data_IF_976757468491
#
_entry.id   IF_976757468491
#
_cell.length_a   1.000
_cell.length_b   1.000
_cell.length_c   1.000
_cell.angle_alpha   90.00
_cell.angle_beta   90.00
_cell.angle_gamma   90.00
#
_symmetry.space_group_name_H-M   'P 1'
#
loop_
_entity.id
_entity.type
_entity.pdbx_description
1 polymer ?
#
# COMPACT_ATOMS: atom_id res chain seq x y z
N UNK A 1 14.69 9.27 -10.34
CA UNK A 1 14.16 9.36 -8.83
C UNK A 1 14.44 10.71 -8.18
N UNK A 2 13.68 11.46 -7.32
CA UNK A 2 13.36 12.35 -6.68
C UNK A 2 13.55 12.61 -5.42
N UNK A 3 14.35 13.09 -4.49
CA UNK A 3 14.23 13.44 -3.34
C UNK A 3 12.99 14.58 -2.33
N UNK A 4 12.58 14.49 -1.40
CA UNK A 4 12.49 15.76 -0.22
C UNK A 4 13.31 15.50 0.81
N UNK A 5 13.42 16.79 1.23
CA UNK A 5 13.61 16.67 2.67
C UNK A 5 12.18 17.05 3.80
N UNK A 6 12.06 16.29 4.45
CA UNK A 6 11.13 16.39 5.26
C UNK A 6 11.35 15.78 6.76
N UNK A 7 11.05 16.74 7.93
CA UNK A 7 11.46 16.66 9.11
C UNK A 7 12.79 15.82 9.12
N UNK A 8 13.74 16.29 8.72
CA UNK A 8 15.19 16.48 8.22
C UNK A 8 15.52 14.77 7.94
N UNK A 9 14.70 14.03 7.47
CA UNK A 9 14.61 12.77 6.84
C UNK A 9 14.59 13.38 5.14
N UNK A 10 15.18 11.99 4.83
CA UNK A 10 14.83 12.13 3.06
C UNK A 10 13.66 11.19 2.20
N UNK A 11 12.86 11.54 1.45
CA UNK A 11 11.71 10.84 1.25
C UNK A 11 11.85 10.84 -0.20
N UNK A 12 12.04 9.87 -0.41
CA UNK A 12 12.15 9.14 -2.24
C UNK A 12 10.87 8.95 -2.63
N UNK A 13 10.75 9.29 -4.11
CA UNK A 13 9.79 9.35 -5.10
C UNK A 13 10.35 9.67 -6.70
N UNK A 14 9.12 9.20 -6.81
CA UNK A 14 9.37 9.25 -9.06
C UNK A 14 8.12 10.48 -9.39
N UNK A 15 8.22 11.06 -10.33
CA UNK A 15 6.93 11.71 -10.52
C UNK A 15 6.92 11.74 -12.63
N UNK A 16 6.18 11.37 -12.77
CA UNK A 16 6.12 10.62 -14.55
C UNK A 16 4.92 11.09 -15.17
N UNK A 17 4.72 11.01 -16.23
CA UNK A 17 3.68 11.81 -16.81
C UNK A 17 3.09 12.88 -16.87
N UNK A 18 1.98 13.39 -17.29
CA UNK A 18 1.01 14.94 -17.28
C UNK A 18 -0.60 14.26 -17.04
N UNK A 19 -1.03 15.18 -16.22
CA UNK A 19 -2.86 15.21 -16.06
C UNK A 19 -3.13 14.88 -14.67
N UNK A 20 -4.07 14.18 -14.70
CA UNK A 20 -4.22 14.13 -13.24
C UNK A 20 -3.55 13.23 -12.37
N UNK A 21 -3.17 14.03 -11.17
CA UNK A 21 -2.21 13.32 -10.52
C UNK A 21 -2.96 11.98 -9.44
N UNK A 22 -1.86 10.90 -9.56
CA UNK A 22 -2.07 9.60 -9.21
C UNK A 22 -1.28 9.24 -7.91
N UNK A 23 -0.86 8.91 -6.98
CA UNK A 23 -0.24 8.47 -5.89
C UNK A 23 -0.44 7.31 -5.92
N UNK A 24 0.69 6.27 -6.05
CA UNK A 24 0.99 4.64 -5.46
C UNK A 24 1.69 4.46 -4.60
N UNK A 25 0.84 3.89 -3.50
CA UNK A 25 1.83 3.26 -2.32
C UNK A 25 2.47 1.99 -2.11
N UNK A 26 3.10 1.84 -1.82
CA UNK A 26 3.03 0.13 -1.74
C UNK A 26 2.66 -0.53 -0.05
N UNK A 27 3.21 -1.75 0.06
CA UNK A 27 2.62 -2.95 1.34
C UNK A 27 4.32 -2.65 1.88
N UNK A 28 3.70 -3.26 3.28
CA UNK A 28 4.55 -3.64 3.82
C UNK A 28 5.81 -4.76 3.70
N UNK A 29 7.12 -4.03 3.46
CA UNK A 29 8.28 -4.96 3.09
C UNK A 29 8.47 -4.59 1.36
N UNK A 30 7.95 -3.82 0.76
CA UNK A 30 7.45 -3.42 -0.83
C UNK A 30 8.55 -2.35 -0.47
N UNK A 31 8.52 -1.34 -1.78
CA UNK A 31 9.20 -0.03 -1.92
C UNK A 31 8.29 0.16 -3.31
N UNK A 32 9.01 1.25 -3.76
CA UNK A 32 7.67 2.12 -5.16
C UNK A 32 7.90 1.13 -6.35
N UNK A 33 9.13 0.51 -6.83
CA UNK A 33 9.57 -0.58 -7.77
C UNK A 33 8.76 -1.89 -7.94
N UNK A 34 7.61 -1.51 -6.91
CA UNK A 34 6.32 -2.62 -7.22
C UNK A 34 5.72 -2.22 -8.11
N UNK A 35 5.46 -0.67 -8.25
CA UNK A 35 4.84 -0.25 -9.72
C UNK A 35 5.23 -0.14 -10.94
N UNK A 36 6.46 -0.52 -10.80
CA UNK A 36 7.26 -0.44 -12.27
C UNK A 36 6.73 -1.07 -13.59
N UNK A 37 6.06 -2.07 -13.27
CA UNK A 37 5.10 -2.38 -14.36
C UNK A 37 4.04 -2.13 -14.64
N UNK A 38 3.25 -1.01 -14.19
CA UNK A 38 1.83 -0.26 -14.17
C UNK A 38 2.14 1.11 -14.84
N UNK A 39 3.56 1.42 -14.25
CA UNK A 39 3.55 2.77 -14.21
C UNK A 39 3.85 3.62 -15.89
N UNK A 40 4.34 2.62 -17.09
CA UNK A 40 3.92 2.96 -18.16
C UNK A 40 2.61 3.30 -18.80
N UNK A 41 1.82 2.22 -18.42
CA UNK A 41 0.18 2.28 -18.94
C UNK A 41 -0.25 3.64 -18.11
N UNK A 42 -0.33 3.54 -17.36
CA UNK A 42 -0.82 4.02 -16.46
C UNK A 42 -0.34 5.74 -16.57
N UNK A 43 0.53 6.13 -16.37
CA UNK A 43 1.40 7.22 -17.22
C UNK A 43 0.89 8.21 -18.28
N UNK A 44 0.37 7.46 -19.38
CA UNK A 44 -0.06 8.18 -20.76
C UNK A 44 -1.18 8.74 -20.81
N UNK A 45 -1.90 8.75 -19.69
CA UNK A 45 -3.23 9.85 -19.26
C UNK A 45 -3.02 10.44 -17.56
N UNK A 46 -2.12 10.40 -17.06
CA UNK A 46 -2.04 10.72 -15.47
C UNK A 46 -0.71 11.02 -15.33
N UNK A 47 -0.40 11.96 -14.36
CA UNK A 47 0.91 12.18 -13.86
C UNK A 47 0.73 11.01 -12.62
N UNK A 48 1.85 10.50 -12.17
CA UNK A 48 2.19 9.28 -11.81
C UNK A 48 3.27 9.51 -10.79
N UNK A 49 2.90 9.32 -9.83
CA UNK A 49 3.84 9.79 -8.80
C UNK A 49 3.80 8.21 -7.61
N UNK A 50 4.93 7.80 -7.54
CA UNK A 50 5.17 6.22 -6.99
C UNK A 50 6.26 6.97 -5.20
N UNK A 51 5.54 6.70 -4.32
CA UNK A 51 6.29 7.17 -3.14
C UNK A 51 7.11 6.27 -2.35
N UNK A 52 8.41 6.01 -1.91
CA UNK A 52 8.68 5.22 -0.69
C UNK A 52 8.51 5.63 0.82
N UNK A 53 7.69 4.60 1.25
CA UNK A 53 6.52 4.87 2.67
C UNK A 53 7.80 5.03 4.09
N UNK A 54 8.11 5.40 4.95
CA UNK A 54 8.92 5.83 6.06
C UNK A 54 9.73 4.16 6.18
N UNK A 55 10.65 4.60 6.02
CA UNK A 55 11.61 3.55 6.34
C UNK A 55 11.33 2.24 5.18
N UNK A 56 11.27 2.50 4.07
CA UNK A 56 11.21 1.64 2.80
C UNK A 56 11.69 1.99 1.75
N UNK A 57 12.66 1.41 0.99
CA UNK A 57 13.14 1.64 -0.42
C UNK A 57 13.82 2.71 -0.04
N UNK A 58 14.13 3.89 -0.42
CA UNK A 58 15.11 5.08 -0.41
C UNK A 58 14.81 6.46 0.80
N UNK A 59 13.53 5.54 1.25
CA UNK A 59 12.77 6.55 2.13
C UNK A 59 13.41 6.40 3.86
N UNK A 60 14.00 7.46 4.35
CA UNK A 60 14.27 7.50 5.59
C UNK A 60 13.45 6.65 6.58
N UNK A 61 13.39 6.33 7.95
CA UNK A 61 13.06 6.89 8.85
C UNK A 61 12.56 7.63 10.16
N UNK A 62 11.78 7.52 10.34
CA UNK A 62 10.70 8.90 11.11
C UNK A 62 10.58 8.51 12.40
N UNK A 63 12.02 8.30 13.41
CA UNK A 63 11.57 8.03 14.71
C UNK A 63 11.35 6.15 15.37
N UNK A 64 10.92 5.62 16.20
CA UNK A 64 10.52 4.20 16.37
C UNK A 64 8.87 3.73 16.01
N UNK A 65 7.84 4.43 15.59
CA UNK A 65 6.61 3.93 15.53
C UNK A 65 6.55 4.76 13.72
N UNK A 66 6.38 4.65 12.67
CA UNK A 66 5.74 5.06 11.68
C UNK A 66 4.23 4.30 11.45
N UNK A 67 3.16 5.41 12.06
CA UNK A 67 1.98 5.65 12.03
C UNK A 67 1.43 5.67 10.26
N UNK A 68 0.00 5.33 10.44
CA UNK A 68 -0.66 5.55 9.23
C UNK A 68 -0.83 7.09 8.68
N UNK A 69 -0.87 7.97 9.70
CA UNK A 69 -1.05 9.65 10.18
C UNK A 69 0.19 9.95 9.76
N UNK A 70 1.32 9.33 9.93
CA UNK A 70 2.79 10.04 9.58
C UNK A 70 3.30 9.93 8.24
N UNK A 71 2.90 8.83 7.68
CA UNK A 71 2.98 8.39 6.34
C UNK A 71 2.39 9.48 5.38
N UNK A 72 0.99 9.40 6.21
CA UNK A 72 -0.16 10.01 5.21
C UNK A 72 0.37 11.98 5.20
N UNK A 73 0.93 12.40 6.59
CA UNK A 73 1.57 13.45 5.97
C UNK A 73 2.79 13.79 5.59
N UNK A 74 3.74 12.70 5.29
CA UNK A 74 4.33 12.80 4.80
C UNK A 74 3.95 12.63 3.43
N UNK A 75 2.81 12.13 2.20
CA UNK A 75 2.38 12.20 1.36
C UNK A 75 1.82 13.05 0.83
N UNK A 76 1.50 13.93 2.19
CA UNK A 76 0.94 15.28 1.79
C UNK A 76 1.89 16.31 1.72
N UNK A 77 3.32 16.16 2.26
CA UNK A 77 4.49 17.05 2.17
C UNK A 77 4.99 16.52 1.15
N UNK A 78 5.07 15.38 -0.06
CA UNK A 78 5.37 15.33 -1.13
C UNK A 78 4.41 15.97 -2.26
N UNK A 79 2.88 15.91 -1.91
CA UNK A 79 2.11 16.57 -2.86
C UNK A 79 1.98 18.13 -2.54
N UNK A 80 2.97 18.45 -1.62
CA UNK A 80 2.39 20.39 -1.52
C UNK A 80 4.12 20.37 -1.87
N UNK A 81 5.21 19.80 -2.26
CA UNK A 81 6.20 20.36 -2.83
C UNK A 81 5.71 20.11 -4.96
N UNK A 82 5.17 19.20 -4.83
CA UNK A 82 4.98 19.01 -6.38
C UNK A 82 3.78 20.35 -6.83
N UNK A 83 3.13 20.47 -5.72
CA UNK A 83 2.14 21.65 -6.29
C UNK A 83 0.83 20.96 -6.80
N UNK A 84 0.40 19.80 -5.86
CA UNK A 84 -0.69 18.85 -6.82
C UNK A 84 -2.07 19.55 -5.50
N UNK A 85 -3.06 19.98 -5.95
CA UNK A 85 -4.00 20.20 -5.18
C UNK A 85 -5.40 18.93 -4.74
N UNK A 86 -5.18 18.37 -5.91
CA UNK A 86 -5.82 17.17 -5.79
C UNK A 86 -5.70 15.53 -6.64
N UNK A 87 -5.59 14.31 -5.54
CA UNK A 87 -5.15 12.93 -6.29
C UNK A 87 -6.28 12.09 -6.37
N UNK A 88 -5.42 11.11 -7.01
CA UNK A 88 -6.71 9.85 -6.77
C UNK A 88 -4.90 9.29 -5.97
N UNK A 89 -5.40 8.20 -4.91
CA UNK A 89 -4.52 7.49 -4.36
C UNK A 89 -5.00 5.76 -4.60
N UNK A 90 -4.24 5.36 -5.01
CA UNK A 90 -3.88 3.39 -5.44
C UNK A 90 -2.63 3.31 -4.39
N UNK A 91 -3.40 2.24 -2.83
CA UNK A 91 -2.83 1.95 -1.85
C UNK A 91 -2.55 0.54 -1.95
N UNK A 92 -1.70 -0.46 -2.16
CA UNK A 92 -1.14 -1.79 -1.61
C UNK A 92 -1.17 -2.15 -0.36
N UNK A 93 -2.15 -3.17 0.31
CA UNK A 93 -2.01 -3.62 1.80
C UNK A 93 -1.85 -2.27 2.43
N UNK A 94 -0.50 -2.25 3.47
CA UNK A 94 -0.24 -1.01 4.14
C UNK A 94 -0.38 0.47 3.68
N UNK A 95 0.05 0.63 2.06
CA UNK A 95 -1.08 1.64 1.52
C UNK A 95 -1.70 1.91 1.40
N UNK A 96 -2.40 0.90 1.37
CA UNK A 96 -4.22 0.96 1.51
C UNK A 96 -4.65 1.37 2.96
N UNK A 97 -3.83 1.53 4.07
CA UNK A 97 -3.86 2.03 5.53
C UNK A 97 -3.63 3.23 5.18
N UNK A 98 -2.23 3.98 4.72
CA UNK A 98 -2.12 5.09 4.27
C UNK A 98 -3.10 6.28 3.80
N UNK A 99 -3.28 5.29 2.46
CA UNK A 99 -4.95 6.12 1.96
C UNK A 99 -5.81 6.88 2.43
N UNK A 100 -6.42 5.64 3.44
CA UNK A 100 -7.21 5.79 4.16
C UNK A 100 -7.07 6.88 5.06
N UNK A 101 -6.08 6.98 6.18
CA UNK A 101 -5.21 8.01 6.91
C UNK A 101 -5.00 9.51 6.09
N UNK A 102 -4.69 9.24 5.07
CA UNK A 102 -4.72 10.71 4.00
C UNK A 102 -6.08 11.38 3.28
N UNK A 103 -6.79 9.95 3.32
CA UNK A 103 -8.63 10.47 3.25
C UNK A 103 -8.90 11.60 4.60
N UNK A 104 -9.09 10.38 5.79
CA UNK A 104 -8.70 11.56 7.30
C UNK A 104 -8.62 12.70 7.24
N UNK A 105 -7.37 12.96 6.97
CA UNK A 105 -6.58 14.19 7.32
C UNK A 105 -6.81 15.07 6.10
N UNK A 106 -7.08 14.85 5.02
CA UNK A 106 -7.16 15.92 3.65
C UNK A 106 -8.28 15.10 2.52
N UNK A 107 -9.15 15.43 3.67
CA UNK A 107 -10.28 15.03 2.63
C UNK A 107 -10.53 16.19 1.26
N UNK A 108 -10.58 17.25 1.22
CA UNK A 108 -10.62 18.42 0.19
C UNK A 108 -9.22 17.75 -0.96
N UNK A 109 -8.38 16.83 -0.64
CA UNK A 109 -7.76 16.56 -2.08
C UNK A 109 -7.87 15.49 -2.26
N UNK A 110 -8.88 14.78 -1.98
CA UNK A 110 -9.54 13.41 -2.62
C UNK A 110 -10.18 13.09 -4.01
N UNK A 111 -9.64 12.55 -4.78
CA UNK A 111 -10.91 12.49 -6.15
C UNK A 111 -11.01 11.05 -6.10
N UNK A 112 -10.33 10.18 -5.88
CA UNK A 112 -10.69 8.92 -5.43
C UNK A 112 -9.51 7.85 -4.75
N UNK A 113 -10.10 7.06 -4.45
CA UNK A 113 -9.37 5.82 -3.65
C UNK A 113 -8.89 4.17 -4.61
N UNK A 114 -8.28 3.43 -4.58
CA UNK A 114 -8.08 2.06 -4.67
C UNK A 114 -7.37 1.28 -3.42
N UNK A 115 -7.92 0.64 -2.57
CA UNK A 115 -7.41 -0.33 -1.86
C UNK A 115 -7.31 -1.76 -2.56
N UNK A 116 -6.04 -2.07 -2.74
CA UNK A 116 -5.00 -3.33 -3.46
C UNK A 116 -4.86 -3.92 -2.25
N UNK A 117 -5.88 -4.96 -2.24
CA UNK A 117 -5.38 -6.31 -1.45
C UNK A 117 -5.12 -4.92 0.18
N UNK A 118 -6.78 -4.84 0.56
CA UNK A 118 -6.62 -3.76 1.96
C UNK A 118 -7.28 -4.11 2.92
N UNK A 119 -7.63 -3.01 3.94
CA UNK A 119 -8.78 -3.01 4.61
C UNK A 119 -9.02 -1.56 5.31
N UNK A 120 -10.23 -1.37 5.19
CA UNK A 120 -10.42 -0.30 6.16
C UNK A 120 -10.49 -0.39 7.91
N UNK A 121 -10.45 -1.59 8.38
CA UNK A 121 -10.79 -1.77 9.48
C UNK A 121 -9.42 -2.01 10.41
N UNK A 122 -9.69 -1.60 11.55
CA UNK A 122 -8.37 -1.43 12.28
C UNK A 122 -7.90 -3.12 12.85
N UNK A 123 -6.42 -3.66 13.05
CA UNK A 123 -6.05 -4.85 13.63
C UNK A 123 -7.08 -5.28 14.89
N UNK A 124 -7.10 -6.67 14.25
CA UNK A 124 -8.28 -6.64 15.88
C UNK A 124 -7.14 -7.22 16.99
N UNK A 125 -7.10 -7.78 18.47
CA UNK A 125 -6.60 -8.06 19.14
C UNK A 125 -5.65 -9.07 19.18
N UNK A 126 -6.37 -10.37 18.02
CA UNK A 126 -5.37 -11.33 17.45
C UNK A 126 -4.13 -10.82 16.89
N UNK A 127 -4.32 -9.73 15.62
CA UNK A 127 -3.91 -9.38 15.09
C UNK A 127 -2.46 -8.30 15.58
N UNK A 128 -3.11 -7.83 16.06
CA UNK A 128 -2.50 -6.87 17.38
C UNK A 128 -1.52 -7.69 18.24
N UNK A 129 -1.46 -9.14 18.79
CA UNK A 129 -0.67 -9.75 19.19
C UNK A 129 0.36 -10.54 18.19
N UNK A 130 -0.21 -10.91 16.94
CA UNK A 130 0.65 -11.29 15.98
C UNK A 130 1.86 -10.40 15.53
N UNK A 131 1.18 -8.75 15.24
CA UNK A 131 2.42 -7.76 14.98
C UNK A 131 3.39 -8.09 16.34
N UNK A 132 3.07 -7.98 17.39
CA UNK A 132 3.92 -8.19 18.53
C UNK A 132 4.74 -9.46 18.72
N UNK A 133 4.03 -10.47 18.07
CA UNK A 133 5.20 -11.95 17.75
C UNK A 133 6.32 -10.93 16.91
N UNK A 134 5.73 -10.77 15.28
CA UNK A 134 6.06 -10.65 14.60
C UNK A 134 7.94 -9.58 14.86
N UNK A 135 7.18 -8.47 15.86
CA UNK A 135 8.71 -7.41 15.97
C UNK A 135 9.44 -8.29 16.77
N UNK A 136 9.32 -9.21 17.64
CA UNK A 136 10.37 -10.28 18.54
C UNK A 136 10.49 -10.99 17.44
N UNK A 137 10.20 -11.70 16.31
CA UNK A 137 10.59 -12.51 15.62
C UNK A 137 11.63 -12.35 14.38
N UNK A 138 11.42 -11.03 13.78
CA UNK A 138 12.18 -9.78 13.25
C UNK A 138 13.69 -9.69 13.58
N UNK A 139 13.71 -9.15 15.06
CA UNK A 139 14.69 -8.88 15.84
C UNK A 139 15.72 -10.07 16.63
N UNK A 140 14.96 -11.01 16.46
CA UNK A 140 15.92 -12.74 16.26
C UNK A 140 16.56 -12.62 15.31
N UNK A 141 15.86 -12.98 13.90
CA UNK A 141 16.27 -13.87 13.21
C UNK A 141 15.80 -12.70 11.70
N UNK A 142 16.34 -11.50 11.46
CA UNK A 142 16.02 -10.75 10.49
C UNK A 142 15.30 -11.39 9.31
N UNK A 143 16.26 -11.91 8.43
CA UNK A 143 16.58 -12.97 7.38
C UNK A 143 15.68 -13.64 6.95
N UNK A 144 15.37 -14.60 8.29
CA UNK A 144 14.22 -15.63 8.04
C UNK A 144 12.94 -15.09 8.52
N UNK A 145 12.65 -14.35 9.22
CA UNK A 145 11.49 -13.11 9.08
C UNK A 145 11.22 -12.82 8.12
N UNK A 146 12.18 -11.80 6.73
CA UNK A 146 11.37 -11.40 5.87
C UNK A 146 11.65 -12.50 4.95
N UNK A 147 11.86 -12.97 4.86
CA UNK A 147 12.25 -14.65 3.84
C UNK A 147 10.88 -15.51 4.03
N UNK A 148 10.09 -15.19 5.03
CA UNK A 148 9.16 -16.30 5.12
C UNK A 148 8.04 -15.40 5.18
N UNK A 149 8.04 -14.16 5.73
CA UNK A 149 6.98 -13.27 5.50
C UNK A 149 6.53 -12.97 3.94
N UNK A 150 7.62 -13.10 3.20
CA UNK A 150 7.08 -12.49 1.16
C UNK A 150 6.75 -13.76 1.20
N UNK A 151 7.32 -15.21 1.16
CA UNK A 151 6.75 -16.44 0.60
C UNK A 151 5.07 -16.48 0.56
N UNK A 152 4.89 -15.93 2.02
CA UNK A 152 3.50 -16.30 2.69
C UNK A 152 2.25 -14.84 2.31
N UNK A 153 2.99 -14.01 1.58
CA UNK A 153 1.74 -13.49 0.72
C UNK A 153 1.14 -13.96 -0.54
N UNK A 154 1.94 -15.07 -0.98
CA UNK A 154 0.96 -15.25 -2.31
C UNK A 154 0.16 -16.40 -1.84
N UNK A 155 -0.91 -16.77 -2.62
CA UNK A 155 -1.31 -18.18 -3.17
C UNK A 155 -0.79 -19.17 -3.10
N UNK A 156 -1.02 -20.21 -2.45
CA UNK A 156 -0.52 -21.79 -1.96
C UNK A 156 0.07 -22.06 -3.58
N UNK A 157 -1.18 -22.03 -4.46
CA UNK A 157 -0.54 -22.36 -6.03
C UNK A 157 0.81 -21.61 -6.44
N UNK A 158 0.54 -20.46 -6.69
CA UNK A 158 1.54 -19.50 -6.82
C UNK A 158 2.92 -19.82 -5.93
N UNK A 159 2.97 -19.74 -4.68
CA UNK A 159 4.23 -19.84 -4.33
C UNK A 159 5.29 -21.43 -5.13
N UNK A 160 4.47 -22.26 -5.89
CA UNK A 160 5.45 -22.86 -6.79
C UNK A 160 5.42 -22.70 -8.32
N UNK A 161 4.81 -21.55 -8.68
CA UNK A 161 5.20 -21.30 -9.78
C UNK A 161 5.60 -19.93 -10.51
N UNK A 162 5.55 -18.90 -9.11
CA UNK A 162 5.67 -17.97 -9.03
C UNK A 162 7.58 -17.61 -8.02
N UNK A 163 8.20 -18.96 -8.36
CA UNK A 163 9.48 -18.51 -7.52
C UNK A 163 10.39 -17.39 -7.87
N UNK A 164 10.62 -17.27 -9.23
CA UNK A 164 11.52 -15.88 -9.79
C UNK A 164 11.02 -14.69 -9.30
N UNK A 165 9.84 -14.64 -9.42
CA UNK A 165 9.00 -13.13 -8.58
C UNK A 165 9.24 -13.33 -7.29
N UNK A 166 8.92 -14.38 -6.81
CA UNK A 166 9.07 -14.22 -4.99
C UNK A 166 10.79 -13.84 -4.63
N UNK A 167 11.35 -14.29 -5.42
CA UNK A 167 12.91 -14.53 -4.75
C UNK A 167 13.51 -13.02 -4.80
N UNK A 168 13.00 -12.63 -6.20
CA UNK A 168 12.84 -11.40 -6.62
C UNK A 168 12.58 -10.38 -5.48
N UNK A 169 11.46 -10.37 -5.44
CA UNK A 169 10.48 -9.79 -4.25
C UNK A 169 11.27 -9.91 -2.76
N UNK A 170 12.08 -10.97 -2.33
CA UNK A 170 12.49 -11.09 -1.31
C UNK A 170 13.54 -10.60 -1.10
N UNK A 171 14.43 -10.48 -2.24
CA UNK A 171 16.07 -9.66 -2.73
C UNK A 171 15.25 -7.91 -2.15
N UNK A 172 14.51 -7.59 -2.87
CA UNK A 172 13.86 -5.97 -2.32
C UNK A 172 13.48 -6.15 -0.86
N UNK A 173 12.66 -6.63 -0.40
CA UNK A 173 12.50 -6.84 1.16
C UNK A 173 13.55 -6.77 1.94
N UNK A 174 14.56 -7.60 1.83
CA UNK A 174 15.75 -8.24 2.46
C UNK A 174 16.64 -6.15 2.26
N UNK A 175 16.33 -5.34 1.39
CA UNK A 175 16.83 -3.85 1.64
C UNK A 175 16.09 -3.12 2.65
N UNK A 176 14.87 -3.23 3.11
CA UNK A 176 14.44 -2.54 4.08
C UNK A 176 15.15 -2.61 5.33
N UNK A 177 14.85 -1.53 6.40
CA UNK A 177 16.00 -1.76 7.49
C UNK A 177 15.40 -2.39 8.85
N UNK A 178 16.12 -2.56 9.39
CA UNK A 178 15.20 -3.47 10.64
C UNK A 178 14.72 -2.35 11.31
N UNK A 179 15.12 -1.29 11.53
CA UNK A 179 14.12 -0.16 12.33
C UNK A 179 12.63 0.24 11.30
N UNK A 180 13.09 0.11 10.32
CA UNK A 180 11.89 0.65 9.37
C UNK A 180 10.58 -0.40 9.28
N UNK A 181 10.96 -2.30 9.29
CA UNK A 181 10.10 -2.70 9.53
C UNK A 181 9.59 -2.64 11.14
N UNK A 182 10.31 -2.62 12.23
CA UNK A 182 9.58 -2.36 13.75
C UNK A 182 8.55 -1.99 13.66
N UNK A 183 8.77 -0.33 13.01
CA UNK A 183 8.42 0.96 13.20
C UNK A 183 7.22 0.78 12.52
N UNK A 184 7.03 0.27 11.49
CA UNK A 184 5.79 0.24 10.48
C UNK A 184 4.61 -0.88 11.11
N UNK A 185 5.45 -1.91 11.73
CA UNK A 185 4.77 -3.09 12.21
C UNK A 185 3.93 -2.43 13.65
N UNK A 186 4.71 -1.35 14.52
CA UNK A 186 4.30 -0.42 15.41
C UNK A 186 2.93 0.41 15.03
N UNK A 187 3.71 1.14 14.16
CA UNK A 187 2.10 2.03 13.59
C UNK A 187 0.90 1.44 12.95
N UNK A 188 0.99 0.45 12.05
CA UNK A 188 0.14 -0.93 12.04
C UNK A 188 -0.92 -1.34 12.52
N UNK A 189 -0.23 -1.80 13.61
CA UNK A 189 -0.85 -2.22 15.27
C UNK A 189 -1.69 -1.16 15.84
N UNK A 190 -1.23 0.05 15.79
CA UNK A 190 -2.10 1.17 16.58
C UNK A 190 -2.99 1.88 15.68
N UNK A 191 -3.00 1.67 13.96
CA UNK A 191 -4.09 2.38 13.13
C UNK A 191 -5.60 2.18 13.61
N UNK A 192 -6.17 3.16 13.15
CA UNK A 192 -7.88 3.36 13.38
C UNK A 192 -8.32 2.61 12.66
N UNK A 193 -9.74 2.46 12.76
CA UNK A 193 -10.60 1.89 11.95
C UNK A 193 -11.04 3.17 11.17
N UNK A 194 -11.14 3.06 9.92
CA UNK A 194 -12.10 3.80 9.09
C UNK A 194 -12.49 3.74 7.92
N UNK A 195 -13.78 2.55 8.14
CA UNK A 195 -14.52 2.03 7.49
C UNK A 195 -15.31 3.26 7.36
N UNK A 196 -15.87 3.66 7.81
CA UNK A 196 -16.50 5.25 8.10
C UNK A 196 -16.49 5.92 6.48
N UNK A 197 -15.34 6.07 6.20
CA UNK A 197 -14.50 6.60 5.11
C UNK A 197 -15.08 5.66 3.49
N UNK A 198 -15.28 4.77 3.72
CA UNK A 198 -16.29 4.24 2.53
C UNK A 198 -17.67 4.17 2.24
N UNK A 199 -18.38 4.61 3.59
CA UNK A 199 -19.58 4.89 3.34
C UNK A 199 -20.03 5.90 2.77
N UNK A 200 -19.33 7.13 3.14
CA UNK A 200 -19.48 8.88 3.23
C UNK A 200 -18.48 9.75 2.41
N UNK A 201 -17.66 8.78 1.53
CA UNK A 201 -16.52 9.24 0.61
C UNK A 201 -17.28 9.74 -0.95
N UNK A 202 -17.42 11.28 -0.76
CA UNK A 202 -17.52 11.78 -2.11
C UNK A 202 -17.36 11.38 -3.84
N UNK A 203 -16.20 10.95 -3.35
CA UNK A 203 -15.41 10.60 -4.72
C UNK A 203 -15.36 8.88 -4.83
N UNK A 204 -15.23 8.22 -6.18
CA UNK A 204 -14.67 6.79 -6.56
C UNK A 204 -14.06 6.38 -5.94
N UNK A 205 -14.53 5.16 -5.10
CA UNK A 205 -13.73 4.11 -4.50
C UNK A 205 -14.03 2.59 -5.20
N UNK A 206 -12.81 2.02 -4.95
CA UNK A 206 -12.45 0.96 -5.80
C UNK A 206 -11.43 0.01 -4.60
N UNK A 207 -12.38 -1.50 -4.18
CA UNK A 207 -11.59 -2.57 -3.49
C UNK A 207 -11.67 -3.55 -4.33
N UNK A 208 -10.66 -3.90 -4.07
CA UNK A 208 -9.42 -4.87 -4.68
C UNK A 208 -9.42 -6.01 -3.41
N UNK A 209 -9.94 -7.58 -3.97
CA UNK A 209 -9.10 -8.31 -3.09
C UNK A 209 -9.08 -9.63 -4.13
N UNK A 210 -8.08 -10.22 -3.26
CA UNK A 210 -7.80 -11.63 -3.46
C UNK A 210 -8.71 -13.22 -2.83
N UNK A 211 -9.40 -13.74 -3.60
CA UNK A 211 -10.10 -14.91 -3.32
C UNK A 211 -9.38 -15.85 -2.06
N UNK A 212 -7.79 -16.06 -2.62
CA UNK A 212 -7.10 -16.40 -1.56
C UNK A 212 -5.92 -15.90 -1.07
N UNK A 213 -5.97 -14.80 -0.51
CA UNK A 213 -5.61 -13.77 -0.05
C UNK A 213 -4.98 -14.50 1.11
N UNK A 214 -3.74 -15.16 1.87
CA UNK A 214 -3.39 -16.08 2.98
C UNK A 214 -3.39 -14.51 4.66
N UNK A 215 -3.27 -13.02 4.03
CA UNK A 215 -3.52 -12.32 4.90
C UNK A 215 -4.77 -11.43 5.40
N UNK A 216 -5.75 -11.36 3.89
CA UNK A 216 -6.90 -10.98 4.45
C UNK A 216 -7.85 -12.13 4.00
N UNK A 217 -8.76 -12.99 5.06
CA UNK A 217 -10.00 -13.08 5.24
C UNK A 217 -10.51 -12.48 4.02
N UNK A 218 -10.95 -13.34 2.51
CA UNK A 218 -12.04 -12.67 1.60
C UNK A 218 -13.68 -12.18 1.88
N UNK A 219 -13.72 -13.09 2.82
CA UNK A 219 -15.19 -13.14 2.63
C UNK A 219 -15.72 -12.12 3.93
N UNK A 220 -14.54 -11.85 4.91
CA UNK A 220 -14.81 -11.05 6.23
C UNK A 220 -14.43 -9.40 5.43
N UNK A 221 -13.51 -9.02 4.28
CA UNK A 221 -12.68 -7.76 3.91
C UNK A 221 -14.12 -7.51 3.35
N UNK A 222 -14.55 -8.38 2.17
CA UNK A 222 -15.78 -8.20 1.09
C UNK A 222 -16.61 -7.31 1.91
N UNK A 223 -16.98 -7.60 3.15
CA UNK A 223 -18.01 -7.22 4.24
C UNK A 223 -18.05 -5.73 4.47
N UNK A 224 -17.34 -5.19 4.31
CA UNK A 224 -16.99 -3.75 4.48
C UNK A 224 -17.37 -2.35 3.74
N UNK A 225 -17.80 -3.17 2.69
CA UNK A 225 -18.05 -2.08 1.42
C UNK A 225 -19.72 -2.53 1.13
N UNK A 226 -20.71 -3.35 2.22
CA UNK A 226 -21.84 -3.37 2.40
C UNK A 226 -22.62 -2.36 2.61
N UNK A 227 -23.59 -1.86 1.85
CA UNK A 227 -24.51 -0.92 1.69
C UNK A 227 -23.59 0.61 1.26
N UNK A 228 -22.57 0.35 0.52
CA UNK A 228 -21.84 1.51 0.35
C UNK A 228 -22.12 1.73 -0.92
N UNK A 229 -21.48 2.71 -1.79
CA UNK A 229 -20.72 2.84 -3.05
C UNK A 229 -19.52 2.37 -3.92
N UNK A 230 -18.85 1.45 -3.14
CA UNK A 230 -16.98 1.20 -3.13
C UNK A 230 -17.66 -0.14 -4.69
N UNK A 231 -16.91 0.31 -5.31
CA UNK A 231 -16.75 -0.78 -6.53
C UNK A 231 -16.16 -2.36 -5.83
N UNK A 232 -16.55 -3.59 -6.06
CA UNK A 232 -15.55 -4.40 -5.77
C UNK A 232 -14.93 -4.99 -7.20
N UNK A 233 -13.73 -5.87 -7.02
CA UNK A 233 -13.26 -6.27 -8.12
C UNK A 233 -12.38 -7.39 -7.11
N UNK A 234 -12.62 -8.22 -7.45
CA UNK A 234 -11.98 -9.98 -7.41
C UNK A 234 -10.63 -10.32 -7.98
N UNK A 235 -9.70 -10.87 -7.26
CA UNK A 235 -8.56 -11.70 -8.17
C UNK A 235 -9.13 -13.17 -7.72
N UNK A 236 -8.56 -14.32 -8.01
CA UNK A 236 -8.85 -15.43 -7.82
C UNK A 236 -7.23 -16.01 -6.74
N UNK A 237 -6.49 -15.11 -7.14
CA UNK A 237 -5.06 -15.29 -6.26
C UNK A 237 -4.89 -15.16 -5.00
N UNK A 238 -3.55 -14.39 -4.42
CA UNK A 238 -3.80 -14.26 -3.23
C UNK A 238 -3.58 -12.73 -2.96
N UNK A 239 -2.63 -12.21 -2.05
CA UNK A 239 -2.16 -10.72 -1.39
C UNK A 239 -1.16 -10.16 -2.44
N UNK A 240 -0.51 -10.91 -3.35
CA UNK A 240 -0.37 -9.97 -4.34
C UNK A 240 -0.52 -9.93 -5.53
N UNK A 241 -1.50 -9.31 -5.96
CA UNK A 241 -2.41 -9.36 -6.90
C UNK A 241 -1.56 -8.12 -8.11
N UNK A 242 -0.60 -7.37 -7.56
CA UNK A 242 0.30 -6.71 -8.73
C UNK A 242 1.33 -7.54 -9.31
N UNK A 243 1.48 -8.98 -9.02
CA UNK A 243 2.34 -9.86 -9.47
C UNK A 243 1.85 -11.10 -10.23
N UNK A 244 0.40 -11.61 -9.44
CA UNK A 244 -0.32 -12.49 -9.65
C UNK A 244 -1.35 -12.55 -10.84
N UNK A 245 -1.42 -11.38 -10.93
CA UNK A 245 -2.46 -10.48 -11.78
C UNK A 245 -2.31 -9.66 -12.68
N UNK A 246 -1.22 -9.29 -12.68
CA UNK A 246 -0.55 -8.06 -13.04
C UNK A 246 -1.53 -7.26 -14.48
N UNK A 247 -1.57 -8.07 -15.54
CA UNK A 247 -2.17 -7.68 -16.74
C UNK A 247 -4.20 -7.05 -16.31
N UNK A 248 -4.51 -7.89 -15.52
CA UNK A 248 -6.04 -7.65 -15.35
C UNK A 248 -5.95 -6.91 -14.44
N UNK A 249 -5.25 -6.95 -13.55
CA UNK A 249 -5.26 -5.35 -12.33
C UNK A 249 -4.70 -4.24 -13.43
N UNK A 250 -3.77 -3.93 -14.25
CA UNK A 250 -3.69 -3.14 -15.15
C UNK A 250 -4.94 -2.20 -15.96
N UNK A 251 -5.52 -3.36 -16.47
CA UNK A 251 -6.86 -2.52 -17.09
C UNK A 251 -7.52 -1.88 -16.12
N UNK A 252 -7.66 -3.12 -14.91
CA UNK A 252 -8.95 -2.31 -14.03
C UNK A 252 -8.31 -0.94 -13.53
N UNK A 253 -7.26 -0.74 -13.12
CA UNK A 253 -6.65 0.43 -12.89
C UNK A 253 -6.92 2.05 -13.82
N UNK A 254 -6.60 1.19 -15.35
CA UNK A 254 -7.08 2.41 -16.17
C UNK A 254 -8.38 2.50 -15.84
N UNK A 255 -9.10 1.26 -16.06
CA UNK A 255 -10.98 1.54 -16.23
C UNK A 255 -10.93 2.52 -14.84
N UNK A 256 -10.42 2.36 -13.38
CA UNK A 256 -10.89 3.07 -12.42
C UNK A 256 -10.62 4.79 -12.64
N UNK A 257 -9.48 5.27 -13.12
CA UNK A 257 -8.87 6.13 -13.58
C UNK A 257 -9.67 7.51 -14.58
N UNK A 258 -10.34 6.25 -15.64
CA UNK A 258 -11.36 6.90 -16.49
C UNK A 258 -12.45 8.02 -15.27
N UNK A 259 -12.80 7.35 -14.39
CA UNK A 259 -13.59 8.08 -13.45
C UNK A 259 -13.48 9.12 -12.36
N UNK A 260 -12.15 9.19 -12.55
CA UNK A 260 -11.19 10.13 -11.65
C UNK A 260 -10.88 11.52 -12.57
#
# INVERSE_FOLDING_TARGET
MKQLLYKNIKIAYTDTGKGTAVILLHGFLENKTMWKAFVPELAKRNRIITIDLLGHGDTECLGYVHSMEDNADMVHAVLQELKIRKAAIIGHSMGGYVALAFAELYAEMMKGIVLLNSTSRADSAERKTNRGRAIKAVKQNYTAFVRLSIANLFSEKNREILLEEIENTRAEALKTPLQGIVASLEGMKIRKDREVILHFAAYPMLLILGKQDPVLNYEENATQIENTKVELVNFPDGHMSHIENTEELTKVLVGFLKKV
#
